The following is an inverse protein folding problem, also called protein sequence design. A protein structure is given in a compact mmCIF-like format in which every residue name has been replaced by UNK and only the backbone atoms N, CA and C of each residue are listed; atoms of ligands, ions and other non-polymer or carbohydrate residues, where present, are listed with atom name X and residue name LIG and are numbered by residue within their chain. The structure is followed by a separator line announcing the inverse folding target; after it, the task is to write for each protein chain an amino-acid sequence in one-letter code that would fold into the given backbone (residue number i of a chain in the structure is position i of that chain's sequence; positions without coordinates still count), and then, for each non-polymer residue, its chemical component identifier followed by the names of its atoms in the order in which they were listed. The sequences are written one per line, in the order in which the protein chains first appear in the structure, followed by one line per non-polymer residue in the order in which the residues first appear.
data_IF_384939146254
#
_entry.id   IF_384939146254
#
_cell.length_a   1.000
_cell.length_b   1.000
_cell.length_c   1.000
_cell.angle_alpha   90.00
_cell.angle_beta   90.00
_cell.angle_gamma   90.00
#
_symmetry.space_group_name_H-M   'P 1'
#
loop_
_entity.id
_entity.type
_entity.pdbx_description
1 polymer ?
#
# COMPACT_ATOMS: atom_id res chain seq x y z
N UNK A 1 -8.01 -8.70 -17.61
CA UNK A 1 -8.30 -7.96 -18.15
C UNK A 1 -7.80 -7.56 -19.22
N UNK A 2 -8.11 -6.99 -20.59
CA UNK A 2 -6.83 -6.60 -21.76
C UNK A 2 -6.98 -5.08 -21.62
N UNK A 3 -5.97 -4.56 -21.92
CA UNK A 3 -5.92 -3.09 -21.58
C UNK A 3 -6.41 -2.54 -22.34
N UNK A 4 -7.17 -2.48 -23.41
CA UNK A 4 -8.42 -1.55 -24.02
C UNK A 4 -9.61 -1.73 -22.98
N UNK A 5 -9.77 -2.88 -22.23
CA UNK A 5 -11.18 -2.95 -21.75
C UNK A 5 -11.20 -1.99 -20.21
N UNK A 6 -10.15 -1.65 -19.85
CA UNK A 6 -9.72 -0.31 -18.66
C UNK A 6 -9.97 0.98 -18.86
N UNK A 7 -10.57 1.24 -18.32
CA UNK A 7 -11.39 3.02 -18.19
C UNK A 7 -10.88 3.21 -17.00
N UNK A 8 -10.08 5.04 -17.15
CA UNK A 8 -9.88 5.76 -15.90
C UNK A 8 -10.68 6.18 -15.27
N UNK A 9 -11.43 6.22 -14.05
CA UNK A 9 -12.33 6.50 -13.05
C UNK A 9 -13.14 5.62 -12.93
N UNK A 10 -12.74 4.35 -13.28
CA UNK A 10 -13.77 3.23 -13.19
C UNK A 10 -13.32 2.44 -11.92
N UNK A 11 -13.79 1.67 -11.28
CA UNK A 11 -13.26 0.77 -10.09
C UNK A 11 -13.06 -0.67 -10.33
N UNK A 12 -12.31 -1.60 -10.53
CA UNK A 12 -12.30 -2.90 -10.88
C UNK A 12 -11.65 -3.86 -9.47
N UNK A 13 -12.01 -5.11 -9.74
CA UNK A 13 -11.43 -5.80 -8.58
C UNK A 13 -10.06 -6.37 -9.07
N UNK A 14 -9.23 -6.13 -8.17
CA UNK A 14 -7.86 -7.17 -8.25
C UNK A 14 -8.04 -8.37 -7.65
N UNK A 15 -7.56 -9.12 -8.19
CA UNK A 15 -7.79 -10.48 -7.91
C UNK A 15 -5.72 -11.65 -8.04
N UNK A 16 -5.32 -11.37 -6.63
CA UNK A 16 -3.98 -12.19 -6.70
C UNK A 16 -4.38 -13.53 -6.44
N UNK A 17 -3.53 -14.45 -7.23
CA UNK A 17 -3.16 -15.77 -6.90
C UNK A 17 -1.96 -16.10 -6.31
N UNK A 18 -1.96 -17.32 -6.11
CA UNK A 18 -0.70 -18.34 -5.32
C UNK A 18 0.41 -18.24 -6.70
N UNK A 19 0.33 -18.10 -8.05
CA UNK A 19 0.58 -18.16 -9.25
C UNK A 19 1.46 -16.72 -9.23
N UNK A 20 0.48 -15.61 -9.03
CA UNK A 20 0.77 -14.04 -9.91
C UNK A 20 2.02 -13.36 -9.37
N UNK A 21 2.37 -13.89 -8.53
CA UNK A 21 3.76 -13.51 -7.83
C UNK A 21 3.82 -12.18 -7.26
N UNK A 22 2.97 -11.60 -6.43
CA UNK A 22 2.70 -10.34 -5.69
C UNK A 22 4.07 -9.63 -5.14
N UNK A 23 5.22 -10.37 -5.24
CA UNK A 23 6.57 -9.87 -4.81
C UNK A 23 7.17 -8.68 -5.97
N UNK A 24 6.53 -8.88 -7.39
CA UNK A 24 6.45 -7.69 -8.51
C UNK A 24 6.36 -6.14 -7.89
N UNK A 25 5.33 -5.83 -6.71
CA UNK A 25 4.53 -4.90 -6.49
C UNK A 25 5.51 -4.26 -5.39
N UNK A 26 6.78 -5.06 -4.69
CA UNK A 26 7.83 -4.78 -3.40
C UNK A 26 8.52 -4.11 -4.25
N UNK A 27 8.70 -3.02 -3.79
CA UNK A 27 9.94 -1.52 -4.25
C UNK A 27 11.13 -1.26 -3.22
N UNK A 28 10.81 -1.55 -2.15
CA UNK A 28 11.98 -1.19 -0.98
C UNK A 28 11.95 0.04 -0.93
N UNK A 29 10.81 0.69 -1.48
CA UNK A 29 11.03 2.55 -1.45
C UNK A 29 10.75 2.46 0.35
N UNK A 30 11.67 3.60 1.07
CA UNK A 30 11.56 3.47 2.55
C UNK A 30 9.61 4.28 2.42
N UNK A 31 9.61 5.19 1.71
CA UNK A 31 8.23 5.81 1.37
C UNK A 31 6.89 5.47 1.20
N UNK A 32 7.21 3.96 0.83
CA UNK A 32 6.01 2.93 0.65
C UNK A 32 6.54 1.24 1.62
N UNK A 33 7.03 1.66 3.20
CA UNK A 33 7.35 0.47 3.76
C UNK A 33 6.17 -0.44 3.79
N UNK A 34 4.80 0.67 4.27
CA UNK A 34 3.71 0.58 4.74
C UNK A 34 2.83 -0.56 3.83
N UNK A 35 3.09 -0.24 2.41
CA UNK A 35 2.18 -1.18 1.13
C UNK A 35 3.10 -2.05 0.95
N UNK A 36 4.43 -1.83 1.20
CA UNK A 36 5.20 -2.85 0.59
C UNK A 36 5.04 -4.36 1.98
N UNK A 37 4.95 -3.97 3.01
CA UNK A 37 4.32 -4.77 4.24
C UNK A 37 2.94 -5.84 3.76
N UNK A 38 1.95 -4.95 3.45
CA UNK A 38 0.97 -5.56 3.08
C UNK A 38 1.06 -6.30 1.69
N UNK A 39 1.55 -6.01 0.53
CA UNK A 39 1.93 -6.63 -0.44
C UNK A 39 2.82 -8.08 -0.15
N UNK A 40 3.78 -8.16 1.13
CA UNK A 40 4.34 -9.04 1.88
C UNK A 40 3.10 -10.36 2.49
N UNK A 41 1.80 -9.55 2.97
CA UNK A 41 0.87 -10.38 3.50
C UNK A 41 0.25 -11.10 2.16
N UNK A 42 -0.10 -10.53 1.16
CA UNK A 42 -0.54 -11.42 -0.28
C UNK A 42 0.54 -12.19 -0.74
N UNK A 43 1.54 -12.22 -0.22
CA UNK A 43 2.33 -13.86 -0.84
C UNK A 43 2.20 -15.24 0.41
N UNK A 44 1.60 -14.70 1.59
CA UNK A 44 1.49 -15.98 2.20
C UNK A 44 0.00 -16.55 2.59
N UNK A 45 -0.84 -15.38 2.02
CA UNK A 45 -2.29 -15.99 1.56
C UNK A 45 -2.65 -16.53 0.15
N UNK A 46 -3.70 -17.28 0.85
CA UNK A 46 -4.19 -18.43 -0.71
C UNK A 46 -4.66 -18.20 -1.53
N UNK A 47 -5.34 -16.59 -1.40
CA UNK A 47 -5.98 -15.62 -2.24
C UNK A 47 -6.53 -14.70 -1.59
N UNK A 48 -6.04 -13.05 -2.29
CA UNK A 48 -5.99 -11.63 -2.10
C UNK A 48 -7.00 -11.14 -3.23
N UNK A 49 -7.70 -10.40 -3.01
CA UNK A 49 -8.99 -9.58 -3.50
C UNK A 49 -9.02 -8.02 -3.01
N UNK A 50 -8.87 -7.38 -3.61
CA UNK A 50 -9.10 -5.96 -3.12
C UNK A 50 -10.29 -4.96 -4.64
N UNK A 51 -10.38 -3.51 -4.40
CA UNK A 51 -10.98 -3.16 -5.19
C UNK A 51 -9.48 -2.05 -5.27
N UNK A 52 -9.71 -1.65 -6.98
CA UNK A 52 -8.69 -0.88 -7.26
C UNK A 52 -9.31 0.16 -8.36
N UNK A 53 -9.53 1.27 -7.88
CA UNK A 53 -9.78 2.67 -9.02
C UNK A 53 -8.87 3.12 -9.67
N UNK A 54 -9.12 2.81 -10.86
CA UNK A 54 -7.80 3.08 -11.88
C UNK A 54 -7.96 4.56 -12.30
N UNK A 55 -6.32 5.50 -12.08
CA UNK A 55 -6.13 6.58 -12.21
C UNK A 55 -5.49 6.63 -13.34
N UNK A 56 -4.68 5.77 -14.18
CA UNK A 56 -3.90 5.97 -15.07
C UNK A 56 -3.82 4.47 -15.91
N UNK A 57 -4.20 4.31 -17.44
CA UNK A 57 -3.51 3.14 -18.01
C UNK A 57 -2.78 3.47 -19.36
N UNK A 58 -2.12 2.83 -19.86
CA UNK A 58 -1.13 2.44 -20.60
C UNK A 58 0.70 1.97 -20.01
N UNK A 59 0.38 1.69 -19.01
CA UNK A 59 1.40 1.54 -17.86
C UNK A 59 2.21 -0.13 -18.16
N UNK A 60 3.48 -0.19 -18.11
CA UNK A 60 3.52 -1.68 -17.97
C UNK A 60 4.54 -2.22 -16.93
N UNK A 61 4.14 -3.19 -15.72
CA UNK A 61 5.24 -3.96 -15.49
C UNK A 61 6.11 -4.81 -15.54
N UNK A 62 7.16 -4.75 -15.22
CA UNK A 62 8.18 -6.03 -16.28
C UNK A 62 8.04 -5.73 -17.93
N UNK A 63 7.40 -6.57 -18.25
CA UNK A 63 7.12 -6.32 -19.29
C UNK A 63 5.60 -6.80 -20.14
N UNK A 64 4.76 -6.70 -18.70
CA UNK A 64 2.96 -6.88 -18.96
C UNK A 64 2.46 -5.53 -19.25
N UNK A 65 1.54 -5.71 -19.90
CA UNK A 65 0.41 -4.62 -19.90
C UNK A 65 0.01 -4.56 -18.18
N UNK A 66 0.02 -2.71 -17.94
CA UNK A 66 -0.40 -2.84 -16.02
C UNK A 66 -1.18 -1.74 -16.25
N UNK A 67 -2.23 -1.19 -15.08
CA UNK A 67 -2.40 -0.07 -15.13
C UNK A 67 -2.51 0.42 -13.62
N UNK A 68 -2.22 1.91 -13.16
CA UNK A 68 -2.02 2.39 -12.17
C UNK A 68 -3.52 2.62 -11.15
N UNK A 69 -3.53 2.62 -10.17
CA UNK A 69 -4.66 2.88 -9.46
C UNK A 69 -4.83 3.40 -7.98
N UNK A 70 -5.64 3.75 -7.06
CA UNK A 70 -6.02 3.74 -5.99
C UNK A 70 -6.65 2.70 -5.04
N UNK A 71 -6.08 1.95 -4.33
CA UNK A 71 -6.16 0.96 -3.21
C UNK A 71 -6.65 1.51 -2.05
N UNK A 72 -7.33 2.10 -1.50
CA UNK A 72 -8.06 2.28 -0.43
C UNK A 72 -8.11 0.81 0.99
N UNK A 73 -7.06 0.82 1.89
CA UNK A 73 -6.92 -0.03 2.90
C UNK A 73 -7.14 0.42 4.11
N UNK A 74 -7.68 -0.34 5.18
CA UNK A 74 -7.54 0.15 6.35
C UNK A 74 -6.50 -0.32 7.44
N UNK A 75 -5.70 0.73 7.82
CA UNK A 75 -4.49 0.05 8.56
C UNK A 75 -4.64 1.64 9.54
N UNK A 76 -4.00 0.72 10.71
CA UNK A 76 -3.69 1.11 11.85
C UNK A 76 -2.64 1.88 12.56
N UNK A 77 -1.33 1.85 11.60
CA UNK A 77 -0.02 2.32 11.57
C UNK A 77 -0.22 3.67 11.25
N UNK A 78 0.78 4.21 12.01
CA UNK A 78 1.15 5.67 11.70
C UNK A 78 2.26 5.80 11.87
N UNK A 79 3.07 7.01 10.86
CA UNK A 79 4.28 7.47 10.76
C UNK A 79 4.31 8.73 11.53
N UNK A 80 5.09 9.38 12.46
CA UNK A 80 5.26 11.01 12.56
C UNK A 80 6.40 11.24 12.95
N UNK A 81 6.96 11.77 12.55
CA UNK A 81 8.11 12.96 12.79
C UNK A 81 8.15 12.73 14.06
N UNK A 82 9.88 12.70 14.89
CA UNK A 82 10.12 12.75 16.48
C UNK A 82 10.38 14.69 16.45
N UNK A 83 9.78 15.18 17.06
CA UNK A 83 10.25 16.52 17.67
C UNK A 83 11.68 16.54 17.65
N UNK A 84 12.27 17.65 17.79
CA UNK A 84 13.79 17.71 18.19
C UNK A 84 13.77 17.14 19.32
N UNK A 85 12.82 18.18 20.40
CA UNK A 85 12.94 18.54 21.66
C UNK A 85 12.70 16.92 22.39
N UNK A 86 11.81 16.27 22.11
CA UNK A 86 11.54 15.19 21.96
C UNK A 86 12.63 14.07 21.74
N UNK A 87 13.45 14.31 20.80
CA UNK A 87 14.78 13.54 20.43
C UNK A 87 15.76 14.05 21.65
N UNK A 88 15.91 15.19 22.11
CA UNK A 88 17.04 15.56 23.05
C UNK A 88 16.65 15.23 24.33
N UNK A 89 15.45 14.96 24.89
CA UNK A 89 14.64 14.13 25.80
C UNK A 89 15.05 12.49 26.21
N UNK A 90 15.32 11.89 24.89
CA UNK A 90 15.35 10.58 24.98
C UNK A 90 17.12 10.66 24.48
N UNK A 91 17.78 11.26 24.78
CA UNK A 91 19.11 10.91 24.34
C UNK A 91 19.98 11.37 23.05
N UNK A 92 18.88 11.45 22.00
CA UNK A 92 19.38 10.97 20.93
C UNK A 92 20.29 11.87 19.90
N UNK A 93 20.81 11.90 18.94
CA UNK A 93 21.61 12.87 18.64
C UNK A 93 20.87 13.48 17.41
N UNK A 94 20.63 14.65 17.46
CA UNK A 94 20.48 16.08 16.48
C UNK A 94 20.73 16.11 15.20
N UNK A 95 21.67 15.81 14.80
CA UNK A 95 22.06 15.90 13.34
C UNK A 95 21.21 14.88 12.32
N UNK A 96 20.37 14.44 12.62
CA UNK A 96 19.65 13.42 12.05
C UNK A 96 18.35 13.47 12.24
N UNK A 97 17.16 13.58 11.43
CA UNK A 97 15.79 13.23 11.68
C UNK A 97 15.51 11.88 11.93
N UNK A 98 14.38 11.49 13.28
CA UNK A 98 13.57 10.34 13.29
C UNK A 98 12.63 10.25 13.12
N UNK A 99 12.18 9.60 12.74
CA UNK A 99 10.48 9.36 12.43
C UNK A 99 10.26 7.91 13.57
N UNK A 100 8.85 8.45 14.23
CA UNK A 100 8.30 7.34 14.83
C UNK A 100 7.40 6.56 14.17
N UNK A 101 7.34 5.05 13.86
CA UNK A 101 6.43 4.36 13.39
C UNK A 101 6.04 3.93 14.58
N UNK A 102 4.39 3.38 14.84
CA UNK A 102 3.77 2.24 15.34
C UNK A 102 2.30 2.51 15.48
N UNK A 103 1.47 2.56 15.97
CA UNK A 103 0.18 1.89 16.04
C UNK A 103 -0.72 2.69 16.84
N UNK A 104 -1.72 3.59 15.94
CA UNK A 104 -2.74 4.23 16.42
C UNK A 104 -3.78 3.67 17.43
N UNK A 105 -3.54 4.24 18.60
CA UNK A 105 -4.90 3.94 19.93
C UNK A 105 -5.26 4.88 20.08
N UNK A 106 -7.09 4.79 20.78
CA UNK A 106 -7.25 5.30 21.15
C UNK A 106 -6.94 5.67 22.95
N UNK A 107 -6.36 6.91 23.50
CA UNK A 107 -6.32 7.16 24.54
C UNK A 107 -6.85 6.46 25.80
N UNK A 108 -8.31 6.59 25.81
CA UNK A 108 -9.38 6.63 26.75
C UNK A 108 -9.62 5.04 26.96
N UNK A 109 -9.98 4.07 25.03
CA UNK A 109 -10.59 3.09 25.53
C UNK A 109 -9.22 1.91 25.28
N UNK A 110 -8.15 2.43 24.77
CA UNK A 110 -6.69 1.87 24.45
C UNK A 110 -6.95 0.90 23.29
N UNK A 111 -7.99 1.40 22.60
CA UNK A 111 -8.34 0.18 21.36
C UNK A 111 -7.69 1.15 19.82
N UNK A 112 -7.13 -0.36 19.29
CA UNK A 112 -6.51 0.28 17.69
C UNK A 112 -7.64 0.97 16.87
N UNK A 113 -6.88 2.10 16.12
CA UNK A 113 -7.57 2.85 15.47
C UNK A 113 -7.74 2.46 14.14
N UNK A 114 -8.77 2.12 13.25
CA UNK A 114 -8.21 1.85 12.07
C UNK A 114 -8.42 2.96 11.26
N UNK A 115 -8.07 3.19 10.49
CA UNK A 115 -8.24 4.36 9.18
C UNK A 115 -7.74 3.99 7.91
N UNK A 116 -9.16 4.42 6.81
CA UNK A 116 -8.62 4.35 5.58
C UNK A 116 -7.42 5.06 5.22
N UNK A 117 -6.54 4.37 4.38
CA UNK A 117 -5.33 4.41 3.52
C UNK A 117 -5.30 4.72 2.22
N UNK A 118 -5.05 5.27 1.72
CA UNK A 118 -5.00 5.47 0.20
C UNK A 118 -3.53 4.84 -0.48
N UNK A 119 -3.29 3.87 -1.22
CA UNK A 119 -2.53 3.30 -1.46
C UNK A 119 -2.07 3.26 -3.32
N UNK A 120 -1.22 3.85 -3.87
CA UNK A 120 -1.03 3.73 -5.25
C UNK A 120 -0.17 2.66 -5.74
N UNK A 121 -1.25 2.22 -6.43
CA UNK A 121 -0.37 0.79 -7.06
C UNK A 121 -0.61 0.61 -8.50
N UNK A 122 0.54 -0.13 -9.02
CA UNK A 122 0.66 -0.55 -10.17
C UNK A 122 0.53 -1.87 -10.27
N UNK A 123 -0.47 -2.60 -11.08
CA UNK A 123 -0.91 -3.57 -11.00
C UNK A 123 -0.82 -4.52 -12.55
N UNK A 124 -0.83 -5.55 -12.95
CA UNK A 124 -1.12 -6.28 -14.52
C UNK A 124 -2.59 -6.04 -14.68
N UNK A 125 -2.87 -5.78 -15.83
CA UNK A 125 -4.22 -5.73 -16.43
C UNK A 125 -4.84 -7.51 -16.32
N UNK A 126 -3.96 -8.65 -16.39
CA UNK A 126 -4.38 -9.49 -15.90
C UNK A 126 -4.96 -9.82 -14.69
N UNK A 127 -4.50 -9.30 -13.44
CA UNK A 127 -5.44 -9.39 -12.35
C UNK A 127 -6.72 -8.40 -12.33
N UNK A 128 -7.10 -7.72 -13.08
CA UNK A 128 -8.29 -6.92 -13.25
C UNK A 128 -9.32 -8.32 -13.50
N UNK A 129 -10.55 -7.67 -12.48
CA UNK A 129 -11.76 -8.57 -12.86
C UNK A 129 -13.24 -7.12 -12.83
N UNK A 130 -13.73 -7.18 -13.84
CA UNK A 130 -15.06 -6.40 -13.69
C UNK A 130 -15.48 -7.05 -12.60
N UNK A 131 -16.04 -5.77 -11.44
CA UNK A 131 -17.17 -5.86 -10.81
C UNK A 131 -18.34 -6.75 -11.12
#
# INVERSE_FOLDING_TARGET
MRPHDVEVGQTYRVRVTPQDNPAQLLTGDPQRTELDLVVFTWLNDAENEFDLTITATGQTLGYEPAVTGIWVSETSRVTTPLPPEAAERLGLPQTVNYIVEGVLKDAVTGKIVSRPTDHTLTVPCRWLRPL
#
